data_IF_213763576667
#
_entry.id   IF_213763576667
#
_cell.length_a   1.000
_cell.length_b   1.000
_cell.length_c   1.000
_cell.angle_alpha   90.00
_cell.angle_beta   90.00
_cell.angle_gamma   90.00
#
_symmetry.space_group_name_H-M   'P 1'
#
loop_
_entity.id
_entity.type
_entity.pdbx_description
1 polymer ?
#
# COMPACT_ATOMS: atom_id res chain seq x y z
N UNK A 1 -5.24 -0.94 22.77
CA UNK A 1 -5.58 0.38 22.57
C UNK A 1 -6.76 0.54 22.01
N UNK A 2 -7.81 -0.37 21.71
CA UNK A 2 -9.54 -0.77 21.63
C UNK A 2 -9.70 0.64 20.69
N UNK A 3 -9.11 0.93 19.88
CA UNK A 3 -9.26 1.80 18.17
C UNK A 3 -10.13 0.72 17.54
N UNK A 4 -11.18 0.98 16.70
CA UNK A 4 -10.61 0.23 15.32
C UNK A 4 -9.66 0.74 14.09
N UNK A 5 -9.46 0.25 13.58
CA UNK A 5 -8.27 0.03 12.35
C UNK A 5 -8.58 -0.94 11.14
N UNK A 6 -7.99 -0.05 10.26
CA UNK A 6 -7.74 -0.53 8.91
C UNK A 6 -6.75 -0.08 8.08
N UNK A 7 -5.62 -1.12 7.46
CA UNK A 7 -4.77 -0.86 6.83
C UNK A 7 -4.78 -0.75 5.55
N UNK A 8 -4.24 0.27 4.54
CA UNK A 8 -4.55 0.71 3.30
C UNK A 8 -3.10 -0.13 2.69
N UNK A 9 -2.35 -0.97 1.63
CA UNK A 9 -1.66 -1.18 1.36
C UNK A 9 -1.47 -1.44 -0.12
N UNK A 10 -0.18 -1.42 -0.63
CA UNK A 10 -0.10 -1.41 -1.85
C UNK A 10 1.15 -2.36 -2.12
N UNK A 11 1.17 -3.41 -2.80
CA UNK A 11 1.86 -4.44 -3.43
C UNK A 11 3.07 -3.47 -4.05
N UNK A 12 4.45 -3.63 -3.75
CA UNK A 12 5.94 -3.30 -3.76
C UNK A 12 7.12 -4.17 -4.09
N UNK A 13 7.14 -5.58 -3.64
CA UNK A 13 7.07 -6.52 -3.67
C UNK A 13 6.94 -8.27 -3.69
N UNK A 14 6.73 -8.77 -3.88
CA UNK A 14 6.23 -10.45 -4.56
C UNK A 14 6.69 -11.51 -2.98
N UNK A 15 7.80 -10.94 -2.40
CA UNK A 15 8.49 -11.70 -1.86
C UNK A 15 9.06 -12.98 -2.01
N UNK A 16 9.75 -12.77 -2.73
CA UNK A 16 10.22 -14.14 -4.01
C UNK A 16 9.33 -14.70 -4.89
N UNK A 17 7.86 -14.56 -4.79
CA UNK A 17 6.97 -14.74 -5.76
C UNK A 17 7.31 -14.73 -7.28
N UNK A 18 8.17 -13.39 -7.54
CA UNK A 18 8.48 -13.35 -9.45
C UNK A 18 9.86 -13.84 -9.29
N UNK A 19 10.43 -13.75 -10.72
CA UNK A 19 11.32 -13.86 -11.23
C UNK A 19 12.58 -13.22 -11.22
N UNK A 20 12.60 -11.78 -10.33
CA UNK A 20 13.18 -11.15 -9.98
C UNK A 20 13.81 -10.91 -8.61
N UNK A 21 14.86 -10.70 -8.19
CA UNK A 21 15.40 -10.41 -6.85
C UNK A 21 14.21 -9.47 -6.25
N UNK A 22 14.12 -9.17 -5.08
CA UNK A 22 13.13 -8.09 -3.86
C UNK A 22 13.45 -6.57 -4.91
N UNK A 23 11.94 -6.54 -5.52
CA UNK A 23 11.63 -5.58 -6.42
C UNK A 23 10.95 -4.06 -5.53
N UNK A 24 11.28 -3.91 -4.55
CA UNK A 24 11.10 -2.84 -3.62
C UNK A 24 11.18 -1.56 -3.97
N UNK A 25 12.82 -1.89 -4.20
CA UNK A 25 13.42 -0.47 -4.93
C UNK A 25 12.91 0.46 -6.19
N UNK A 26 12.24 -0.46 -6.98
CA UNK A 26 11.57 -0.13 -8.15
C UNK A 26 10.16 0.35 -8.19
N UNK A 27 9.54 -0.61 -7.05
CA UNK A 27 7.86 -0.39 -7.20
C UNK A 27 7.36 0.46 -5.57
N UNK A 28 8.49 0.93 -4.41
CA UNK A 28 7.94 1.44 -3.35
C UNK A 28 6.89 2.69 -3.32
N UNK A 29 7.94 3.52 -4.50
CA UNK A 29 7.33 4.90 -4.56
C UNK A 29 5.89 4.95 -5.04
N UNK A 30 5.48 4.09 -6.30
CA UNK A 30 4.10 3.79 -6.51
C UNK A 30 3.11 2.80 -5.40
N UNK A 31 4.02 1.95 -4.95
CA UNK A 31 3.01 1.26 -4.10
C UNK A 31 2.63 2.57 -2.82
N UNK A 32 3.34 3.37 -2.46
CA UNK A 32 3.26 4.63 -1.64
C UNK A 32 2.28 5.03 -2.26
N UNK A 33 2.21 5.61 -3.39
CA UNK A 33 1.36 6.82 -4.10
C UNK A 33 0.02 5.92 -3.67
N UNK A 34 -0.27 4.84 -4.52
CA UNK A 34 -1.68 4.23 -4.80
C UNK A 34 -2.16 4.26 -3.21
N UNK A 35 -1.20 3.75 -2.35
CA UNK A 35 -1.49 3.47 -0.88
C UNK A 35 -2.35 4.84 -0.48
N UNK A 36 -1.73 5.76 -0.56
CA UNK A 36 -2.19 7.02 -0.26
C UNK A 36 -3.48 7.61 -1.07
N UNK A 37 -3.60 7.28 -2.04
CA UNK A 37 -4.49 7.92 -2.73
C UNK A 37 -6.27 7.01 -2.32
N UNK A 38 -5.76 5.91 -1.78
CA UNK A 38 -6.66 5.37 -1.74
C UNK A 38 -7.31 5.76 0.13
N UNK A 39 -6.32 6.02 0.64
CA UNK A 39 -6.42 6.66 1.79
C UNK A 39 -7.04 7.64 1.87
N UNK A 40 -7.04 8.43 1.40
CA UNK A 40 -7.38 10.13 0.56
C UNK A 40 -9.23 9.59 -0.07
N UNK A 41 -9.27 9.05 -0.50
CA UNK A 41 -10.49 8.28 -1.60
C UNK A 41 -11.44 7.62 -0.07
N UNK A 42 -11.18 6.94 0.94
CA UNK A 42 -11.41 6.30 1.83
C UNK A 42 -12.08 7.68 3.32
N UNK A 43 -11.27 8.62 3.06
CA UNK A 43 -11.42 9.27 4.37
C UNK A 43 -12.24 10.72 3.70
N UNK A 44 -12.35 10.65 2.15
CA UNK A 44 -13.21 12.00 1.70
C UNK A 44 -14.88 10.84 1.70
N UNK A 45 -15.02 9.71 1.98
CA UNK A 45 -16.16 9.04 1.90
C UNK A 45 -16.82 8.71 2.86
N UNK A 46 -16.14 9.41 4.15
CA UNK A 46 -16.52 8.82 5.76
C UNK A 46 -17.78 10.05 5.50
N UNK A 47 -19.00 9.73 6.40
CA UNK A 47 -20.14 10.70 6.72
C UNK A 47 -19.55 11.16 8.05
#
# INVERSE_FOLDING_TARGET
NGVPFIAFRSLSDLAGGGEAENEMGVFFALASANSAKIVQAFLAALP
#
